data_IF_506284701751
#
_entry.id   IF_506284701751
#
_cell.length_a   1.000
_cell.length_b   1.000
_cell.length_c   1.000
_cell.angle_alpha   90.00
_cell.angle_beta   90.00
_cell.angle_gamma   90.00
#
_symmetry.space_group_name_H-M   'P 1'
#
loop_
_entity.id
_entity.type
_entity.pdbx_description
1 polymer ?
#
# COMPACT_ATOMS: atom_id res chain seq x y z
N UNK A 1 14.75 4.27 0.75
CA UNK A 1 14.76 2.98 1.18
C UNK A 1 15.74 1.80 1.33
N UNK A 2 15.71 1.40 2.51
CA UNK A 2 17.00 0.32 2.80
C UNK A 2 15.77 -0.82 2.94
N UNK A 3 16.45 -2.50 2.52
CA UNK A 3 16.15 -3.26 2.68
C UNK A 3 15.43 -3.51 3.86
N UNK A 4 15.43 -3.32 5.09
CA UNK A 4 15.08 -2.87 6.63
C UNK A 4 13.92 -2.48 6.54
N UNK A 5 14.00 -1.00 5.86
CA UNK A 5 12.71 0.18 5.66
C UNK A 5 11.37 -0.90 4.97
N UNK A 6 11.92 -1.51 3.62
CA UNK A 6 10.88 -2.56 3.28
C UNK A 6 9.90 -3.28 3.83
N UNK A 7 11.17 -4.43 4.99
CA UNK A 7 10.26 -5.17 5.43
C UNK A 7 9.51 -4.55 6.45
N UNK A 8 9.34 -3.63 7.16
CA UNK A 8 9.17 -2.80 7.97
C UNK A 8 7.84 -2.40 7.62
N UNK A 9 7.88 -1.74 6.49
CA UNK A 9 6.36 -1.37 5.97
C UNK A 9 5.21 -2.34 5.58
N UNK A 10 6.28 -3.15 5.29
CA UNK A 10 5.50 -5.02 4.67
C UNK A 10 4.86 -4.97 5.91
N UNK A 11 5.38 -5.19 7.25
CA UNK A 11 4.78 -5.81 8.73
C UNK A 11 3.97 -4.77 8.69
N UNK A 12 3.99 -3.84 8.70
CA UNK A 12 3.15 -2.93 8.81
C UNK A 12 1.52 -3.07 8.29
N UNK A 13 1.85 -2.99 6.65
CA UNK A 13 0.65 -3.42 6.10
C UNK A 13 -0.09 -5.11 6.69
N UNK A 14 0.51 -5.42 6.80
CA UNK A 14 0.31 -6.85 7.54
C UNK A 14 -0.83 -6.70 8.79
N UNK A 15 0.07 -6.13 9.34
CA UNK A 15 -0.48 -5.79 10.77
C UNK A 15 -1.85 -4.62 10.31
N UNK A 16 -2.20 -3.61 9.63
CA UNK A 16 -3.38 -2.98 9.39
C UNK A 16 -4.11 -3.89 9.11
N UNK A 17 -3.59 -5.31 8.10
CA UNK A 17 -4.63 -6.30 7.44
C UNK A 17 -5.40 -6.84 8.55
N UNK A 18 -4.66 -7.24 9.34
CA UNK A 18 -5.05 -7.89 10.61
C UNK A 18 -6.04 -6.95 11.72
N UNK A 19 -5.72 -5.82 11.39
CA UNK A 19 -6.27 -5.29 12.35
C UNK A 19 -7.65 -4.33 12.14
N UNK A 20 -7.65 -4.07 10.84
CA UNK A 20 -8.97 -3.32 9.84
C UNK A 20 -8.89 -4.48 8.49
N UNK A 21 -8.73 -5.20 8.72
CA UNK A 21 -9.56 -6.31 7.47
C UNK A 21 -10.71 -6.83 7.35
N UNK A 22 -11.58 -6.35 8.45
CA UNK A 22 -13.46 -6.74 8.51
C UNK A 22 -13.87 -4.90 7.90
N UNK A 23 -13.23 -3.68 8.44
CA UNK A 23 -13.80 -2.74 7.77
C UNK A 23 -12.95 -2.67 6.37
N UNK A 24 -12.57 -2.89 5.92
CA UNK A 24 -11.67 -2.99 4.40
C UNK A 24 -11.87 -4.03 3.74
N UNK A 25 -12.80 -4.21 4.11
CA UNK A 25 -13.08 -5.65 3.22
C UNK A 25 -12.14 -6.17 2.72
N UNK A 26 -12.22 -7.87 1.98
CA UNK A 26 -11.08 -8.68 1.16
C UNK A 26 -10.43 -7.66 0.17
N UNK A 27 -10.75 -7.02 -0.62
CA UNK A 27 -10.58 -6.55 -1.88
C UNK A 27 -10.14 -4.84 -1.59
N UNK A 28 -9.64 -4.32 -2.64
CA UNK A 28 -9.01 -3.13 -2.86
C UNK A 28 -10.28 -2.81 -3.51
N UNK A 29 -11.07 -1.62 -3.64
CA UNK A 29 -12.06 -0.18 -4.11
C UNK A 29 -11.56 1.52 -4.14
N UNK A 30 -11.16 1.42 -5.19
CA UNK A 30 -10.38 2.79 -5.76
C UNK A 30 -11.41 3.59 -5.39
N UNK A 31 -12.64 3.79 -4.84
CA UNK A 31 -13.34 5.11 -4.59
C UNK A 31 -13.50 4.31 -2.74
N UNK A 32 -13.00 3.55 -2.54
CA UNK A 32 -13.00 3.31 -0.92
C UNK A 32 -11.93 3.62 -0.23
N UNK A 33 -10.86 4.10 -1.04
CA UNK A 33 -9.68 4.06 -0.30
C UNK A 33 -8.53 5.44 -1.59
N UNK A 34 -8.53 6.82 -0.65
CA UNK A 34 -7.20 7.71 -0.59
C UNK A 34 -6.00 7.74 -0.14
N UNK A 35 -4.71 7.36 -0.56
CA UNK A 35 -3.76 7.20 -0.18
C UNK A 35 -2.64 8.39 -0.23
N UNK A 36 -2.19 8.89 0.36
CA UNK A 36 -1.89 10.90 0.49
C UNK A 36 -0.53 10.29 0.93
N UNK A 37 0.79 10.66 0.13
CA UNK A 37 2.03 10.60 0.97
C UNK A 37 3.16 11.78 0.58
N UNK A 38 4.22 12.29 1.48
CA UNK A 38 4.92 13.35 1.21
C UNK A 38 5.68 13.22 -0.34
N UNK A 39 5.99 14.17 -1.12
CA UNK A 39 6.66 14.07 -2.44
C UNK A 39 8.29 13.12 -2.60
N UNK A 40 8.41 12.92 -1.29
CA UNK A 40 10.11 12.03 -1.03
C UNK A 40 9.82 10.78 -1.57
N UNK A 41 11.12 10.54 -2.25
CA UNK A 41 11.07 9.02 -2.88
C UNK A 41 10.46 8.05 -1.71
N UNK A 42 11.18 8.27 -0.40
CA UNK A 42 10.67 7.27 0.27
C UNK A 42 9.84 7.31 1.15
N UNK A 43 9.23 8.02 1.34
CA UNK A 43 7.45 7.91 2.13
C UNK A 43 6.46 7.23 0.43
N UNK A 44 7.12 7.61 -0.06
CA UNK A 44 6.00 7.17 -1.98
C UNK A 44 6.31 5.40 -1.86
N UNK A 45 7.34 5.59 -1.65
CA UNK A 45 7.65 3.67 -1.38
C UNK A 45 7.67 3.02 -0.62
N UNK A 46 7.78 4.18 0.88
CA UNK A 46 7.20 3.44 2.06
C UNK A 46 5.43 3.08 1.60
N UNK A 47 4.52 4.00 1.26
CA UNK A 47 3.41 3.94 1.18
C UNK A 47 3.17 2.43 0.38
N UNK A 48 3.41 2.65 -1.08
CA UNK A 48 3.68 1.31 -2.15
C UNK A 48 3.73 -0.14 -1.30
N UNK A 49 4.66 -0.22 -0.40
CA UNK A 49 4.87 -1.44 0.33
C UNK A 49 3.94 -1.93 1.14
N UNK A 50 3.55 -1.02 1.90
CA UNK A 50 2.88 -1.05 2.96
C UNK A 50 1.11 -1.54 2.12
N UNK A 51 0.99 -0.46 1.08
CA UNK A 51 -0.32 -1.62 0.37
C UNK A 51 -0.15 -2.21 -0.01
N UNK A 52 0.54 -2.77 -0.55
CA UNK A 52 1.53 -4.26 -1.03
C UNK A 52 1.01 -5.50 -0.31
N UNK A 53 0.78 -5.12 1.41
CA UNK A 53 0.55 -6.41 1.97
C UNK A 53 -0.86 -6.17 2.38
N UNK A 54 -1.18 -4.50 2.36
CA UNK A 54 -2.23 -4.96 3.05
C UNK A 54 -3.70 -5.16 1.90
N UNK A 55 -3.34 -5.08 0.81
CA UNK A 55 -4.03 -5.69 -0.29
C UNK A 55 -3.90 -6.55 -1.07
N UNK A 56 -3.58 -8.14 -0.96
CA UNK A 56 -2.70 -8.64 -1.91
C UNK A 56 -4.13 -9.29 -2.71
N UNK A 57 -4.03 -8.84 -4.13
CA UNK A 57 -4.97 -9.41 -5.18
C UNK A 57 -5.81 -10.33 -4.64
N UNK A 58 -6.85 -10.28 -5.01
CA UNK A 58 -8.11 -11.37 -5.24
C UNK A 58 -7.82 -11.79 -6.32
N UNK A 59 -8.80 -13.16 -6.54
CA UNK A 59 -8.86 -13.64 -7.67
C UNK A 59 -8.90 -13.19 -9.15
N UNK A 60 -10.00 -12.24 -8.70
CA UNK A 60 -10.49 -11.33 -9.69
C UNK A 60 -9.83 -9.89 -10.22
N UNK A 61 -8.62 -9.92 -9.01
CA UNK A 61 -7.73 -8.33 -9.18
C UNK A 61 -6.18 -8.58 -9.80
N UNK A 62 -6.49 -10.46 -9.82
CA UNK A 62 -4.90 -10.95 -10.67
C UNK A 62 -4.31 -10.63 -11.87
N UNK A 63 -4.31 -9.73 -12.55
CA UNK A 63 -3.87 -9.36 -13.63
C UNK A 63 -2.54 -10.14 -14.51
N UNK A 64 -1.73 -10.63 -13.59
CA UNK A 64 -1.07 -11.36 -14.48
C UNK A 64 -0.61 -12.30 -12.76
N UNK A 65 -0.04 -13.70 -13.22
CA UNK A 65 0.64 -14.64 -12.20
C UNK A 65 2.20 -14.75 -11.49
N UNK A 66 2.42 -13.69 -12.74
CA UNK A 66 4.08 -13.25 -12.24
C UNK A 66 4.26 -12.83 -11.26
N UNK A 67 3.59 -11.51 -11.06
CA UNK A 67 3.47 -10.88 -10.01
C UNK A 67 2.40 -10.58 -9.09
N UNK A 68 1.83 -11.28 -8.46
CA UNK A 68 0.72 -10.77 -6.99
C UNK A 68 0.57 -9.73 -6.48
N UNK A 69 0.68 -8.49 -7.72
CA UNK A 69 0.21 -7.14 -6.94
C UNK A 69 -0.52 -6.26 -7.96
N UNK A 70 -1.28 -5.52 -7.35
CA UNK A 70 -2.28 -4.61 -8.14
C UNK A 70 -1.86 -3.25 -7.98
N UNK A 71 -1.73 -2.47 -9.18
CA UNK A 71 -1.76 -0.93 -9.01
C UNK A 71 -2.45 -0.43 -8.14
N UNK A 72 -2.18 0.57 -7.22
CA UNK A 72 -3.09 1.49 -5.74
C UNK A 72 -2.33 2.82 -6.08
N UNK A 73 -3.25 3.56 -6.38
CA UNK A 73 -2.45 5.12 -6.86
C UNK A 73 -2.34 5.63 -5.19
N UNK A 74 -1.18 5.91 -5.02
CA UNK A 74 -0.76 6.97 -4.07
C UNK A 74 -0.61 8.83 -4.31
N UNK A 75 -0.98 9.32 -3.77
CA UNK A 75 -0.94 10.57 -4.12
C UNK A 75 -0.02 11.57 -3.53
N UNK A 76 1.12 11.68 -4.54
CA UNK A 76 2.54 12.29 -3.43
C UNK A 76 2.07 13.99 -3.60
N UNK A 77 2.46 14.58 -2.15
CA UNK A 77 2.11 16.38 -2.17
C UNK A 77 3.36 16.57 -1.73
N UNK A 78 4.02 17.86 -2.42
CA UNK A 78 4.62 18.33 -1.80
C UNK A 78 4.65 18.40 -0.19
N UNK A 79 5.78 18.30 0.90
CA UNK A 79 5.56 18.55 2.45
C UNK A 79 6.40 20.17 2.09
N UNK A 80 5.40 20.65 2.86
CA UNK A 80 5.48 22.41 3.42
C UNK A 80 6.16 21.95 4.18
N UNK A 81 7.23 21.98 4.36
CA UNK A 81 8.07 22.59 5.27
C UNK A 81 8.32 23.66 5.87
N UNK A 82 7.16 24.46 7.20
CA UNK A 82 7.51 25.60 7.43
C UNK A 82 8.76 26.04 7.63
#
# INVERSE_FOLDING_TARGET
MTKTGMQQEFNLGQNLRQYYGKFLKNRYRASELRVLSGADNRTVASALIALAALFPPQQDQIWTRDLLWIPIPVQAEPIIDE
#
